data_IF_436416948947
#
_entry.id   IF_436416948947
#
_cell.length_a   1.000
_cell.length_b   1.000
_cell.length_c   1.000
_cell.angle_alpha   90.00
_cell.angle_beta   90.00
_cell.angle_gamma   90.00
#
_symmetry.space_group_name_H-M   'P 1'
#
loop_
_entity.id
_entity.type
_entity.pdbx_description
1 polymer ?
#
# COMPACT_ATOMS: atom_id res chain seq x y z
N UNK A 1 -8.73 31.31 -6.00
CA UNK A 1 -9.21 29.72 -6.05
C UNK A 1 -8.21 28.95 -5.25
N UNK A 2 -8.81 29.11 -3.78
CA UNK A 2 -8.03 28.52 -2.21
C UNK A 2 -8.12 26.64 -3.05
N UNK A 3 -7.09 25.56 -3.70
CA UNK A 3 -6.98 24.52 -3.90
C UNK A 3 -7.46 24.24 -1.98
N UNK A 4 -8.68 23.09 -2.26
CA UNK A 4 -8.95 22.45 -0.41
C UNK A 4 -7.90 21.28 -0.28
N UNK A 5 -6.46 21.78 -0.12
CA UNK A 5 -5.53 20.50 0.09
C UNK A 5 -6.66 18.94 0.35
N UNK A 6 -5.92 17.97 -0.37
CA UNK A 6 -6.13 16.83 -0.58
C UNK A 6 -6.75 16.44 0.63
N UNK A 7 -5.81 16.55 1.73
CA UNK A 7 -6.19 16.05 3.17
C UNK A 7 -7.30 16.29 3.91
N UNK A 8 -7.60 17.37 3.32
CA UNK A 8 -9.34 18.08 3.94
C UNK A 8 -10.65 17.56 3.56
N UNK A 9 -10.49 16.64 2.41
CA UNK A 9 -11.44 15.84 2.07
C UNK A 9 -11.79 14.46 2.73
N UNK A 10 -13.43 14.19 2.62
CA UNK A 10 -13.89 12.98 3.61
C UNK A 10 -13.41 12.14 2.68
N UNK A 11 -13.53 11.82 1.46
CA UNK A 11 -12.95 10.93 0.58
C UNK A 11 -11.52 10.34 0.53
N UNK A 12 -10.75 11.38 0.91
CA UNK A 12 -9.11 10.68 1.38
C UNK A 12 -9.07 10.27 3.09
N UNK A 13 -10.20 10.61 3.73
CA UNK A 13 -9.76 9.48 5.22
C UNK A 13 -10.73 8.33 4.87
N UNK A 14 -11.88 8.47 4.18
CA UNK A 14 -12.55 7.04 3.60
C UNK A 14 -11.44 6.21 3.41
N UNK A 15 -10.60 6.68 2.20
CA UNK A 15 -9.79 5.75 1.76
C UNK A 15 -8.24 5.32 2.64
N UNK A 16 -7.87 6.30 3.63
CA UNK A 16 -7.00 5.87 4.61
C UNK A 16 -7.51 5.32 5.67
N UNK A 17 -8.77 5.45 6.73
CA UNK A 17 -9.72 4.21 6.71
C UNK A 17 -9.31 2.61 6.59
N UNK A 18 -10.12 2.69 4.93
CA UNK A 18 -10.11 0.96 4.31
C UNK A 18 -8.53 0.81 4.29
N UNK A 19 -7.94 1.47 3.51
CA UNK A 19 -6.53 1.41 3.49
C UNK A 19 -5.77 0.86 5.11
N UNK A 20 -5.88 1.18 6.61
CA UNK A 20 -5.38 0.67 7.67
C UNK A 20 -6.37 -0.33 7.77
N UNK A 21 -7.21 -0.92 7.92
CA UNK A 21 -8.18 -2.22 8.01
C UNK A 21 -7.47 -3.23 7.57
N UNK A 22 -7.42 -3.18 5.66
CA UNK A 22 -6.33 -3.80 4.94
C UNK A 22 -5.35 -4.45 5.74
N UNK A 23 -4.34 -3.17 6.21
CA UNK A 23 -3.14 -3.32 6.99
C UNK A 23 -3.30 -4.27 8.01
N UNK A 24 -4.34 -3.63 8.96
CA UNK A 24 -4.00 -4.57 10.17
C UNK A 24 -4.58 -6.14 9.65
N UNK A 25 -5.68 -6.38 8.90
CA UNK A 25 -6.10 -7.73 8.25
C UNK A 25 -4.82 -8.83 7.95
N UNK A 26 -4.11 -8.00 7.40
CA UNK A 26 -2.92 -8.61 6.41
C UNK A 26 -1.83 -8.18 7.46
N UNK A 27 -2.21 -7.89 8.43
CA UNK A 27 -0.57 -7.93 9.42
C UNK A 27 0.03 -8.90 10.48
N UNK A 28 -2.11 -9.39 10.83
CA UNK A 28 -2.02 -10.07 11.42
C UNK A 28 -1.52 -11.67 11.48
N UNK A 29 -1.55 -11.75 10.23
CA UNK A 29 -1.39 -13.32 9.73
C UNK A 29 0.12 -12.96 9.12
N UNK A 30 1.11 -11.78 9.17
CA UNK A 30 2.58 -11.98 9.08
C UNK A 30 3.07 -11.86 10.23
N UNK A 31 4.53 -12.96 10.43
CA UNK A 31 4.88 -13.06 11.63
C UNK A 31 5.93 -12.10 11.38
N UNK A 32 6.62 -11.84 12.80
CA UNK A 32 7.91 -10.67 12.67
C UNK A 32 9.10 -10.89 11.77
N UNK A 33 9.23 -11.70 11.08
CA UNK A 33 10.18 -11.65 9.51
C UNK A 33 9.53 -11.28 8.51
N UNK A 34 7.98 -11.51 8.06
CA UNK A 34 7.65 -11.22 7.12
C UNK A 34 7.00 -9.72 6.87
N UNK A 35 7.39 -8.62 8.50
CA UNK A 35 6.91 -7.54 9.02
C UNK A 35 8.29 -7.20 8.30
N UNK A 36 9.11 -7.60 9.08
CA UNK A 36 10.89 -6.63 8.49
C UNK A 36 10.70 -6.85 6.86
N UNK A 37 10.62 -7.63 6.40
CA UNK A 37 10.69 -8.02 4.99
C UNK A 37 9.95 -6.68 4.30
N UNK A 38 8.89 -6.82 4.70
CA UNK A 38 7.20 -5.95 3.97
C UNK A 38 8.09 -4.16 4.48
N UNK A 39 8.86 -3.65 5.48
CA UNK A 39 9.29 -2.67 5.64
C UNK A 39 10.98 -2.25 5.03
N UNK A 40 11.46 -3.18 5.11
CA UNK A 40 12.85 -3.04 3.65
C UNK A 40 12.55 -2.79 2.73
N UNK A 41 11.39 -3.73 1.85
CA UNK A 41 11.19 -3.48 0.30
C UNK A 41 10.14 -2.38 0.30
N UNK A 42 9.45 -1.32 1.50
CA UNK A 42 8.56 -1.14 0.68
C UNK A 42 9.95 0.48 1.02
N UNK A 43 10.87 0.74 1.98
CA UNK A 43 11.65 1.69 1.77
C UNK A 43 12.46 1.78 0.91
N UNK A 44 13.19 0.31 0.51
CA UNK A 44 14.08 0.41 -0.41
C UNK A 44 13.31 0.65 -2.18
N UNK A 45 11.75 0.58 -2.24
CA UNK A 45 11.36 0.96 -3.28
C UNK A 45 11.20 2.45 -3.27
N UNK A 46 10.44 2.88 -2.40
CA UNK A 46 10.54 4.19 -2.01
C UNK A 46 11.99 5.13 -2.38
N UNK A 47 13.07 4.64 -1.91
CA UNK A 47 14.36 5.31 -2.32
C UNK A 47 14.73 5.35 -3.75
N UNK A 48 13.92 4.18 -3.86
CA UNK A 48 14.75 3.71 -5.50
C UNK A 48 13.36 4.77 -6.66
N UNK A 49 12.08 4.75 -6.33
CA UNK A 49 11.41 4.71 -7.10
C UNK A 49 10.54 6.21 -7.29
N UNK A 50 10.44 7.02 -6.29
CA UNK A 50 10.33 8.37 -5.55
C UNK A 50 10.17 9.13 -6.55
N UNK A 51 11.58 9.37 -7.76
CA UNK A 51 11.75 10.34 -8.41
C UNK A 51 10.42 10.09 -9.54
N UNK A 52 10.95 9.17 -9.77
CA UNK A 52 9.90 8.61 -11.14
C UNK A 52 8.68 8.33 -10.98
N UNK A 53 8.05 8.18 -9.73
CA UNK A 53 6.90 8.71 -9.20
C UNK A 53 6.25 9.57 -9.36
N UNK A 54 7.07 11.13 -9.04
CA UNK A 54 6.61 11.94 -8.95
C UNK A 54 6.51 12.84 -10.32
N UNK A 55 7.08 12.46 -11.33
CA UNK A 55 7.27 12.93 -12.54
C UNK A 55 6.03 12.12 -12.93
N UNK A 56 6.51 11.04 -13.00
CA UNK A 56 4.67 10.06 -13.77
C UNK A 56 3.60 11.21 -13.38
N UNK A 57 2.97 10.98 -11.73
CA UNK A 57 2.08 11.33 -11.54
C UNK A 57 1.73 12.82 -11.43
N UNK A 58 2.85 13.79 -11.72
CA UNK A 58 3.08 15.35 -11.34
C UNK A 58 2.93 15.48 -10.21
N UNK A 59 3.15 14.94 -9.01
CA UNK A 59 2.60 15.09 -7.45
C UNK A 59 4.07 15.00 -6.89
N UNK A 60 3.83 16.27 -5.69
CA UNK A 60 4.99 16.81 -4.81
C UNK A 60 5.82 15.48 -4.40
N UNK A 61 7.18 15.20 -4.25
CA UNK A 61 8.30 14.08 -3.67
C UNK A 61 7.79 13.44 -2.73
N UNK A 62 7.00 13.91 -1.50
CA UNK A 62 6.77 13.45 -0.56
C UNK A 62 5.46 12.82 -0.39
N UNK A 63 4.28 13.04 -1.75
CA UNK A 63 3.42 12.96 -1.93
C UNK A 63 3.55 10.89 -2.76
N UNK A 64 4.46 11.48 -3.76
CA UNK A 64 5.19 10.07 -4.51
C UNK A 64 5.81 9.10 -3.63
N UNK A 65 6.61 9.75 -2.60
CA UNK A 65 6.91 9.01 -1.69
C UNK A 65 6.22 8.04 -0.88
N UNK A 66 5.12 8.46 -0.42
CA UNK A 66 3.79 7.80 0.05
C UNK A 66 3.18 6.93 -0.71
N UNK A 67 2.46 7.31 -2.05
CA UNK A 67 2.44 6.45 -2.74
C UNK A 67 3.06 5.23 -3.40
N UNK A 68 4.31 5.48 -3.28
CA UNK A 68 5.51 4.33 -3.77
C UNK A 68 5.52 3.46 -2.19
N UNK A 69 5.82 3.71 -1.19
CA UNK A 69 5.89 3.24 0.22
C UNK A 69 4.85 2.36 0.40
N UNK A 70 3.42 3.02 0.04
CA UNK A 70 2.12 2.09 0.60
C UNK A 70 1.95 0.71 -0.74
N UNK A 71 2.19 1.24 -2.30
CA UNK A 71 2.06 0.11 -3.00
C UNK A 71 2.92 -0.93 -2.46
N UNK A 72 4.21 -0.48 -2.40
CA UNK A 72 4.72 -1.86 -2.18
C UNK A 72 4.89 -2.71 -0.96
N UNK A 73 4.51 -2.03 0.10
CA UNK A 73 4.01 -2.67 1.56
C UNK A 73 2.86 -3.56 1.12
N UNK A 74 1.45 -3.09 0.16
CA UNK A 74 0.76 -3.67 -0.39
C UNK A 74 0.81 -5.21 -1.11
N UNK A 75 1.45 -4.69 -2.05
CA UNK A 75 2.26 -5.49 -3.33
C UNK A 75 3.42 -6.82 -2.42
N UNK A 76 4.37 -6.57 -1.33
CA UNK A 76 4.61 -7.55 -0.64
C UNK A 76 3.89 -8.14 0.14
N UNK A 77 3.31 -7.41 1.24
CA UNK A 77 2.17 -7.89 1.94
C UNK A 77 1.15 -9.06 0.93
N UNK A 78 0.62 -9.05 0.11
CA UNK A 78 0.57 -10.01 -0.71
C UNK A 78 0.76 -10.85 -1.35
N UNK A 79 2.25 -10.63 -1.69
CA UNK A 79 3.25 -11.82 -2.11
C UNK A 79 3.25 -12.77 -0.85
N UNK A 80 3.51 -12.20 0.15
CA UNK A 80 3.92 -12.97 1.59
C UNK A 80 2.51 -14.07 1.88
N UNK A 81 0.95 -13.51 1.68
CA UNK A 81 0.65 -14.58 1.97
C UNK A 81 0.05 -15.10 0.96
N UNK A 82 0.32 -15.00 -0.58
CA UNK A 82 0.63 -15.84 -1.51
C UNK A 82 1.38 -16.88 -1.29
N UNK A 83 2.43 -17.31 -0.65
CA UNK A 83 3.74 -18.01 -0.74
C UNK A 83 3.42 -18.79 0.64
N UNK A 84 2.94 -18.04 1.53
CA UNK A 84 2.35 -18.93 2.85
C UNK A 84 0.89 -19.40 2.80
N UNK A 85 0.19 -18.95 2.27
CA UNK A 85 -0.94 -19.58 2.16
C UNK A 85 -1.57 -19.29 0.47
N UNK A 86 -1.67 -19.81 -0.51
CA UNK A 86 -1.53 -19.39 -2.31
C UNK A 86 -3.18 -19.35 -1.91
N UNK A 87 -3.89 -20.55 -0.88
CA UNK A 87 -5.81 -20.28 -1.17
C UNK A 87 -6.00 -18.62 -0.43
N UNK A 88 -5.46 -18.53 0.31
CA UNK A 88 -6.05 -17.13 0.81
C UNK A 88 -5.85 -16.08 0.18
N UNK A 89 -4.84 -16.12 -1.01
CA UNK A 89 -4.07 -14.89 -1.87
C UNK A 89 -5.29 -14.86 -3.06
N UNK A 90 -6.27 -16.37 -3.62
CA UNK A 90 -6.76 -16.81 -4.46
C UNK A 90 -7.99 -15.85 -3.96
N UNK A 91 -8.61 -16.34 -2.97
CA UNK A 91 -9.78 -16.11 -2.28
C UNK A 91 -9.98 -14.30 -2.45
N UNK A 92 -8.82 -14.01 -1.50
CA UNK A 92 -8.62 -12.04 -1.59
C UNK A 92 -8.77 -12.05 -2.79
N UNK A 93 -8.61 -12.28 -4.00
CA UNK A 93 -8.55 -11.90 -5.76
C UNK A 93 -9.53 -11.85 -6.11
N UNK A 94 -10.49 -13.13 -5.47
CA UNK A 94 -12.22 -13.76 -5.95
C UNK A 94 -12.36 -12.64 -5.53
N UNK A 95 -12.41 -12.09 -4.05
CA UNK A 95 -13.52 -11.19 -3.35
C UNK A 95 -13.41 -9.33 -4.28
N UNK A 96 -12.00 -9.60 -4.70
CA UNK A 96 -11.92 -7.99 -5.49
C UNK A 96 -12.06 -8.07 -6.11
N UNK A 97 -12.54 -9.21 -7.14
CA UNK A 97 -12.89 -9.26 -8.48
C UNK A 97 -14.35 -9.59 -8.86
N UNK A 98 -15.40 -9.48 -7.90
CA UNK A 98 -16.87 -9.67 -7.35
C UNK A 98 -17.09 -8.21 -7.86
N UNK A 99 -18.13 -7.37 -8.61
CA UNK A 99 -18.54 -6.46 -9.06
C UNK A 99 -19.12 -5.48 -8.01
#
# INVERSE_FOLDING_TARGET
MTDPSPFKTLDFWIAVIVALIIKIKTTATLGPKGVAFTVLTSVGAAWVFTGYAADVFGAPEPVAAAIVTLTAEGVMRWLLMAVNDPRAAIDLWKYWRKP
#
